data_IF_816123480278
#
_entry.id   IF_816123480278
#
_cell.length_a   1.000
_cell.length_b   1.000
_cell.length_c   1.000
_cell.angle_alpha   90.00
_cell.angle_beta   90.00
_cell.angle_gamma   90.00
#
_symmetry.space_group_name_H-M   'P 1'
#
loop_
_entity.id
_entity.type
_entity.pdbx_description
1 polymer ?
#
# COMPACT_ATOMS: atom_id res chain seq x y z
N UNK A 1 -3.98 -9.21 21.10
CA UNK A 1 -4.82 -9.28 19.77
C UNK A 1 -4.50 -8.10 19.01
N UNK A 2 -4.45 -6.84 19.51
CA UNK A 2 -4.67 -5.68 18.84
C UNK A 2 -3.43 -4.85 18.21
N UNK A 3 -1.64 -5.57 18.93
CA UNK A 3 -0.55 -5.30 18.69
C UNK A 3 -0.12 -5.67 17.17
N UNK A 4 -0.85 -6.63 16.55
CA UNK A 4 -0.32 -7.63 15.38
C UNK A 4 -1.13 -6.24 13.84
N UNK A 5 -1.75 -5.58 14.42
CA UNK A 5 -2.91 -4.53 13.02
C UNK A 5 -2.09 -3.37 13.18
N UNK A 6 -1.14 -3.01 13.99
CA UNK A 6 -0.91 -1.74 14.06
C UNK A 6 0.21 -1.04 12.87
N UNK A 7 0.56 -1.93 12.11
CA UNK A 7 1.71 -1.61 11.03
C UNK A 7 0.58 -2.15 9.79
N UNK A 8 -0.02 -1.48 8.82
CA UNK A 8 -1.17 -1.98 8.32
C UNK A 8 -0.32 -1.65 6.54
N UNK A 9 0.71 -1.56 6.67
CA UNK A 9 1.49 -1.69 5.03
C UNK A 9 2.49 -2.48 5.15
N UNK A 10 2.30 -3.79 4.20
CA UNK A 10 3.29 -4.27 4.40
C UNK A 10 4.18 -4.26 3.13
N UNK A 11 5.36 -3.60 3.44
CA UNK A 11 6.58 -3.38 3.15
C UNK A 11 6.81 -4.29 1.88
N UNK A 12 6.17 -3.94 0.62
CA UNK A 12 6.48 -4.75 -0.77
C UNK A 12 7.57 -4.20 -1.46
N UNK A 13 8.64 -3.30 -0.74
CA UNK A 13 9.52 -3.33 -1.33
C UNK A 13 10.79 -4.05 -1.38
N UNK A 14 10.74 -4.94 -0.83
CA UNK A 14 11.79 -6.97 -0.40
C UNK A 14 10.79 -8.00 -1.68
N UNK A 15 11.57 -8.23 -1.96
CA UNK A 15 11.63 -9.49 -3.04
C UNK A 15 10.61 -10.53 -1.85
N UNK A 16 9.66 -10.30 -1.91
CA UNK A 16 8.57 -11.42 -2.03
C UNK A 16 8.50 -12.23 -3.20
N UNK A 17 9.10 -13.89 -3.26
CA UNK A 17 9.01 -14.16 -4.59
C UNK A 17 7.21 -14.64 -4.83
N UNK A 18 7.19 -13.48 -6.16
CA UNK A 18 6.07 -13.54 -6.62
C UNK A 18 4.95 -14.74 -6.76
N UNK A 19 5.87 -15.79 -6.75
CA UNK A 19 5.63 -17.43 -7.05
C UNK A 19 4.71 -17.88 -6.30
N UNK A 20 5.17 -16.91 -4.85
CA UNK A 20 4.81 -17.72 -3.54
C UNK A 20 3.34 -17.19 -3.18
N UNK A 21 3.08 -15.79 -3.68
CA UNK A 21 1.74 -15.06 -3.04
C UNK A 21 0.53 -16.36 -3.85
N UNK A 22 -0.11 -16.93 -3.42
CA UNK A 22 -1.59 -17.08 -3.66
C UNK A 22 -2.90 -16.51 -3.86
N UNK A 23 -2.90 -15.63 -3.06
CA UNK A 23 -3.44 -14.73 -2.88
C UNK A 23 -3.65 -12.85 -2.15
N UNK A 24 -4.15 -12.34 -2.59
CA UNK A 24 -3.82 -10.94 -2.51
C UNK A 24 -3.63 -10.86 -0.61
N UNK A 25 -3.07 -10.01 -0.17
CA UNK A 25 -3.10 -9.67 0.90
C UNK A 25 -4.09 -8.88 1.86
N UNK A 26 -4.51 -8.02 0.72
CA UNK A 26 -4.99 -6.65 0.87
C UNK A 26 -6.28 -6.67 0.01
N UNK A 27 -7.36 -6.00 -0.02
CA UNK A 27 -8.18 -5.81 -1.24
C UNK A 27 -9.16 -4.57 -0.75
N UNK A 28 -8.79 -3.19 -1.63
CA UNK A 28 -9.99 -2.59 -1.52
C UNK A 28 -11.21 -2.90 -1.82
N UNK A 29 -12.21 -2.67 -1.74
CA UNK A 29 -13.50 -2.50 -1.24
C UNK A 29 -14.48 -1.19 -1.41
N UNK A 30 -14.70 -0.55 -2.27
CA UNK A 30 -15.18 0.50 -2.88
C UNK A 30 -16.49 0.24 -2.59
N UNK A 31 -17.36 0.41 -1.84
CA UNK A 31 -18.15 0.30 -1.42
C UNK A 31 -19.75 1.25 -1.74
N UNK A 32 -19.37 2.29 -2.22
CA UNK A 32 -19.95 2.80 -2.79
C UNK A 32 -19.70 4.14 -3.74
N UNK A 33 -20.54 4.74 -4.66
CA UNK A 33 -20.14 5.75 -5.35
C UNK A 33 -20.12 7.27 -5.03
N UNK A 34 -21.14 7.02 -4.28
CA UNK A 34 -21.51 8.51 -3.79
C UNK A 34 -20.34 9.41 -2.92
N UNK A 35 -20.36 10.74 -3.36
CA UNK A 35 -19.96 11.54 -2.75
C UNK A 35 -20.18 12.89 -2.53
N UNK A 36 -20.48 13.85 -1.24
CA UNK A 36 -20.32 14.95 -1.11
C UNK A 36 -19.86 16.17 -1.66
N UNK A 37 -18.21 15.69 -2.38
CA UNK A 37 -17.18 16.51 -2.84
C UNK A 37 -16.85 16.28 -4.12
N UNK A 38 -16.16 16.91 -5.21
CA UNK A 38 -16.54 16.96 -6.35
C UNK A 38 -14.81 17.68 -6.39
N UNK A 39 -13.86 17.15 -5.85
CA UNK A 39 -12.24 17.39 -5.75
C UNK A 39 -11.83 17.55 -7.21
N UNK A 40 -11.14 18.11 -7.77
CA UNK A 40 -10.66 18.65 -9.58
C UNK A 40 -9.55 17.56 -9.65
N UNK A 41 -9.41 16.51 -8.82
CA UNK A 41 -8.24 15.63 -9.15
C UNK A 41 -9.03 14.32 -9.12
N UNK A 42 -10.10 14.26 -8.54
CA UNK A 42 -10.47 12.82 -7.88
C UNK A 42 -10.78 11.61 -9.39
N UNK A 43 -10.12 10.77 -8.70
CA UNK A 43 -10.16 9.60 -10.19
C UNK A 43 -11.76 8.94 -10.34
N UNK A 44 -12.37 8.98 -9.59
CA UNK A 44 -13.60 8.39 -9.51
C UNK A 44 -14.64 9.11 -9.93
N UNK A 45 -14.23 10.66 -10.65
CA UNK A 45 -15.39 10.99 -11.60
C UNK A 45 -16.52 10.63 -12.36
N UNK A 46 -15.60 9.58 -13.32
CA UNK A 46 -16.23 9.72 -14.40
C UNK A 46 -17.34 8.15 -13.15
N UNK A 47 -17.85 7.96 -12.68
CA UNK A 47 -18.51 6.98 -12.01
C UNK A 47 -19.93 7.75 -11.34
N UNK A 48 -20.48 8.62 -12.05
CA UNK A 48 -21.52 9.19 -11.63
C UNK A 48 -22.75 8.36 -11.80
N UNK A 49 -22.63 6.67 -11.20
CA UNK A 49 -23.74 6.29 -11.14
C UNK A 49 -24.76 5.81 -9.96
N UNK A 50 -24.06 6.49 -8.67
CA UNK A 50 -24.08 6.85 -7.06
C UNK A 50 -24.71 5.10 -6.88
N UNK A 51 -24.15 4.78 -7.17
CA UNK A 51 -24.11 2.76 -6.61
C UNK A 51 -23.52 2.51 -5.55
N UNK A 52 -24.55 1.59 -4.72
CA UNK A 52 -23.96 1.55 -3.40
C UNK A 52 -23.55 0.05 -3.71
N UNK A 53 -22.57 -0.71 -3.20
CA UNK A 53 -22.68 -2.22 -2.92
C UNK A 53 -23.34 -2.55 -2.41
N UNK A 54 -24.59 -4.32 -2.93
CA UNK A 54 -25.50 -4.79 -1.91
C UNK A 54 -24.80 -5.23 -0.91
N UNK A 55 -25.52 -5.17 0.35
CA UNK A 55 -24.88 -5.48 1.32
C UNK A 55 -24.94 -7.25 1.90
N UNK A 56 -25.56 -7.82 1.01
CA UNK A 56 -25.22 -9.59 1.02
C UNK A 56 -24.32 -10.09 0.29
N UNK A 57 -24.08 -9.11 -1.18
CA UNK A 57 -22.73 -9.40 -1.90
C UNK A 57 -21.96 -8.79 -0.88
N UNK A 58 -21.51 -7.54 -0.33
CA UNK A 58 -20.59 -7.09 0.27
C UNK A 58 -19.85 -8.18 1.71
N UNK A 59 -21.13 -8.72 2.28
CA UNK A 59 -20.88 -9.97 3.50
C UNK A 59 -19.91 -11.36 2.34
N UNK A 60 -20.77 -11.86 1.45
CA UNK A 60 -20.33 -12.63 0.59
C UNK A 60 -18.66 -12.36 0.26
N UNK A 61 -18.70 -11.47 -0.18
CA UNK A 61 -17.32 -10.71 -0.79
C UNK A 61 -16.36 -11.06 0.33
N UNK A 62 -16.48 -10.83 1.96
CA UNK A 62 -15.61 -10.55 3.43
C UNK A 62 -15.41 -12.05 3.55
N UNK A 63 -16.46 -13.02 3.11
CA UNK A 63 -16.58 -14.18 3.79
C UNK A 63 -15.62 -15.17 2.66
N UNK A 64 -15.90 -15.06 1.33
CA UNK A 64 -14.73 -15.64 0.56
C UNK A 64 -13.12 -15.26 0.39
N UNK A 65 -13.13 -13.72 0.77
CA UNK A 65 -11.43 -13.47 1.29
C UNK A 65 -10.84 -13.94 2.62
N UNK A 66 -11.82 -14.09 3.54
CA UNK A 66 -11.19 -14.20 4.62
C UNK A 66 -11.23 -16.17 4.31
N UNK A 67 -11.84 -16.81 3.23
CA UNK A 67 -11.41 -18.47 3.88
C UNK A 67 -9.96 -18.33 2.63
N UNK A 68 -9.73 -17.14 1.95
CA UNK A 68 -8.50 -17.49 0.87
C UNK A 68 -7.03 -16.92 1.65
N UNK A 69 -7.64 -16.14 2.96
CA UNK A 69 -6.12 -15.70 3.75
C UNK A 69 -6.14 -14.31 3.67
N UNK A 70 -6.81 -13.65 3.04
CA UNK A 70 -6.73 -12.40 3.04
C UNK A 70 -6.75 -11.48 4.24
N UNK A 71 -6.16 -10.27 4.53
CA UNK A 71 -5.80 -9.94 5.82
C UNK A 71 -5.97 -8.59 6.26
N UNK A 72 -6.51 -7.62 5.31
CA UNK A 72 -6.51 -6.12 5.12
C UNK A 72 -7.33 -6.02 4.60
N UNK A 73 -9.07 -5.45 4.57
CA UNK A 73 -9.44 -4.55 3.99
C UNK A 73 -9.79 -3.44 4.16
N UNK A 74 -9.45 -2.47 2.26
CA UNK A 74 -10.19 -1.01 3.06
C UNK A 74 -11.33 -0.68 2.42
N UNK A 75 -11.63 -0.04 3.13
CA UNK A 75 -12.88 0.79 2.75
C UNK A 75 -12.96 1.93 2.28
N UNK A 76 -13.51 1.98 1.04
CA UNK A 76 -13.16 3.43 0.06
C UNK A 76 -14.40 3.55 -0.82
N UNK A 77 -14.58 4.18 -1.91
CA UNK A 77 -15.53 4.66 -2.96
C UNK A 77 -14.98 5.65 -3.10
N UNK A 78 -16.78 6.44 -3.22
CA UNK A 78 -16.91 7.85 -2.96
C UNK A 78 -16.06 8.70 -2.11
N UNK A 79 -17.20 8.50 -0.92
CA UNK A 79 -17.04 8.80 0.54
C UNK A 79 -18.00 7.44 1.09
N UNK A 80 -17.09 6.47 1.93
CA UNK A 80 -17.77 5.53 2.17
C UNK A 80 -18.74 5.67 3.56
N UNK A 81 -18.40 6.44 4.05
CA UNK A 81 -19.20 7.09 5.30
C UNK A 81 -20.82 7.47 4.98
N UNK A 82 -21.17 7.48 3.75
CA UNK A 82 -21.96 7.84 3.00
C UNK A 82 -22.82 6.02 2.87
N UNK A 83 -22.36 4.97 2.81
CA UNK A 83 -22.21 3.73 2.71
C UNK A 83 -23.79 3.52 3.83
N UNK A 84 -24.76 3.38 3.63
CA UNK A 84 -25.69 3.21 4.42
C UNK A 84 -25.64 1.89 5.15
N UNK A 85 -25.12 0.69 5.48
CA UNK A 85 -25.04 -0.72 6.29
C UNK A 85 -23.18 -0.54 6.54
N UNK A 86 -22.58 0.66 6.29
CA UNK A 86 -21.41 0.44 6.65
C UNK A 86 -21.17 0.33 8.62
N UNK A 87 -21.45 0.44 9.01
CA UNK A 87 -21.57 -0.23 10.30
C UNK A 87 -21.23 -1.53 10.97
N UNK A 88 -22.49 -2.13 10.11
CA UNK A 88 -22.92 -4.03 9.85
C UNK A 88 -21.70 -4.61 9.20
N UNK A 89 -21.41 -3.95 7.94
CA UNK A 89 -20.31 -4.49 7.24
C UNK A 89 -19.04 -4.25 8.11
N UNK A 90 -18.62 -2.93 8.68
CA UNK A 90 -17.46 -3.37 9.51
C UNK A 90 -17.63 -4.11 11.06
N UNK A 91 -18.50 -4.32 11.65
CA UNK A 91 -18.89 -5.36 12.06
C UNK A 91 -18.81 -6.61 11.81
N UNK A 92 -19.34 -7.15 11.08
CA UNK A 92 -19.23 -8.02 10.28
C UNK A 92 -17.45 -8.49 9.82
N UNK A 93 -16.78 -7.76 9.22
CA UNK A 93 -15.60 -7.72 8.65
C UNK A 93 -14.60 -7.83 10.21
N UNK A 94 -14.95 -7.26 11.09
CA UNK A 94 -14.46 -7.13 12.52
C UNK A 94 -14.06 -8.70 13.23
N UNK A 95 -15.47 -9.92 13.20
CA UNK A 95 -15.82 -10.54 13.33
C UNK A 95 -14.73 -11.81 12.83
N UNK A 96 -14.61 -11.45 11.54
CA UNK A 96 -14.47 -12.19 10.58
C UNK A 96 -12.82 -12.36 11.08
N UNK A 97 -12.01 -11.45 12.40
CA UNK A 97 -10.92 -10.62 12.49
C UNK A 97 -10.16 -9.94 11.29
N UNK A 98 -10.26 -9.35 10.20
CA UNK A 98 -9.55 -8.52 9.04
C UNK A 98 -9.50 -7.56 9.59
N UNK A 99 -7.88 -6.55 9.85
CA UNK A 99 -7.65 -5.40 9.75
C UNK A 99 -7.69 -4.94 8.73
N UNK A 100 -8.97 -4.00 9.09
CA UNK A 100 -9.98 -2.68 9.24
C UNK A 100 -9.76 -1.42 8.56
N UNK A 101 -9.21 -1.03 7.42
CA UNK A 101 -8.91 0.46 7.22
C UNK A 101 -10.20 1.27 6.47
N UNK A 102 -10.44 2.05 7.06
CA UNK A 102 -11.47 3.32 6.27
C UNK A 102 -10.89 4.54 5.39
N UNK A 103 -10.93 4.51 4.31
CA UNK A 103 -10.66 5.87 3.54
C UNK A 103 -11.70 6.89 3.68
N UNK A 104 -11.42 7.91 3.72
CA UNK A 104 -12.48 8.73 4.07
C UNK A 104 -11.91 10.33 3.51
N UNK A 105 -13.23 11.56 2.80
CA UNK A 105 -12.52 12.33 2.90
C UNK A 105 -12.40 13.21 4.25
N UNK A 106 -13.14 12.77 5.40
CA UNK A 106 -13.31 13.31 6.64
C UNK A 106 -14.04 14.40 7.26
N UNK A 107 -15.24 14.46 6.19
CA UNK A 107 -15.88 15.54 6.51
C UNK A 107 -16.97 15.13 7.03
N UNK A 108 -17.53 14.21 7.63
CA UNK A 108 -18.31 13.35 8.49
C UNK A 108 -18.03 12.85 9.60
N UNK A 109 -16.69 12.96 9.95
CA UNK A 109 -16.05 12.42 11.11
C UNK A 109 -16.70 13.23 12.62
N UNK A 110 -16.84 14.25 12.46
CA UNK A 110 -17.72 15.13 13.86
C UNK A 110 -19.22 14.45 13.87
N UNK A 111 -19.83 13.43 12.89
CA UNK A 111 -20.76 13.03 13.68
C UNK A 111 -21.63 11.78 14.80
N UNK A 112 -22.52 12.78 15.47
CA UNK A 112 -22.62 11.64 16.73
C UNK A 112 -22.31 10.30 16.05
N UNK A 113 -22.59 9.41 15.19
CA UNK A 113 -22.76 8.34 14.86
C UNK A 113 -21.41 8.02 14.36
N UNK A 114 -20.81 8.79 13.98
CA UNK A 114 -19.46 7.84 13.57
C UNK A 114 -18.54 7.22 14.87
N UNK A 115 -19.02 7.10 16.04
CA UNK A 115 -18.74 6.05 17.11
C UNK A 115 -18.90 4.53 16.62
N UNK A 116 -19.85 4.66 16.27
CA UNK A 116 -20.62 3.16 16.05
C UNK A 116 -19.46 2.65 14.49
N UNK A 117 -19.12 3.13 13.57
CA UNK A 117 -18.39 3.19 12.71
C UNK A 117 -16.62 2.26 13.26
N UNK A 118 -16.32 3.38 14.29
CA UNK A 118 -14.63 3.46 14.43
C UNK A 118 -14.39 2.53 15.62
N UNK A 119 -15.13 1.85 16.16
CA UNK A 119 -14.83 0.82 17.04
C UNK A 119 -14.45 -0.38 16.54
N UNK A 120 -14.95 -0.43 15.19
CA UNK A 120 -14.33 -1.60 14.42
C UNK A 120 -13.43 -1.61 13.52
N UNK A 121 -12.77 -0.59 13.04
CA UNK A 121 -11.75 -0.53 12.70
C UNK A 121 -10.12 0.03 13.08
N UNK A 122 -9.34 -0.33 12.72
CA UNK A 122 -7.53 -0.41 12.66
C UNK A 122 -7.02 0.86 12.49
N UNK A 123 -7.14 1.26 11.50
CA UNK A 123 -6.46 2.54 11.04
C UNK A 123 -7.59 3.35 9.99
N UNK A 124 -6.94 4.88 10.19
CA UNK A 124 -8.46 5.67 9.35
C UNK A 124 -7.29 6.71 8.26
N UNK A 125 -7.53 6.44 7.08
CA UNK A 125 -6.95 7.12 5.81
C UNK A 125 -8.17 8.60 5.63
N UNK A 126 -7.13 9.67 6.12
CA UNK A 126 -7.87 10.88 6.03
C UNK A 126 -7.60 11.89 4.46
N UNK A 127 -8.35 12.32 3.45
CA UNK A 127 -7.65 12.93 1.89
C UNK A 127 -7.58 14.43 3.05
N UNK A 128 -6.35 15.20 3.18
CA UNK A 128 -6.09 16.33 3.49
C UNK A 128 -4.86 16.73 2.39
N UNK A 129 -5.31 17.70 1.52
CA UNK A 129 -4.28 18.43 0.34
C UNK A 129 -3.54 19.98 0.76
N UNK A 130 -3.34 20.38 2.16
CA UNK A 130 -2.67 21.62 2.34
C UNK A 130 -3.66 22.29 3.45
N UNK A 131 -3.11 23.40 3.36
CA UNK A 131 -3.84 24.27 4.42
C UNK A 131 -5.16 24.79 3.86
N UNK A 132 -6.27 24.89 4.75
CA UNK A 132 -7.32 25.21 4.79
C UNK A 132 -7.46 25.61 3.43
N UNK A 133 -7.21 26.93 2.94
CA UNK A 133 -7.02 27.43 1.80
C UNK A 133 -6.99 26.54 0.27
N UNK A 134 -5.88 25.82 0.31
CA UNK A 134 -5.39 25.31 -0.43
C UNK A 134 -6.12 23.67 -0.81
N UNK A 135 -6.37 23.02 0.92
CA UNK A 135 -7.81 22.02 0.91
C UNK A 135 -9.09 22.14 0.18
N UNK A 136 -9.68 23.21 0.91
CA UNK A 136 -10.81 23.86 0.61
C UNK A 136 -11.13 24.22 -1.32
N UNK A 137 -9.78 24.62 -1.81
CA UNK A 137 -9.76 24.53 -3.31
C UNK A 137 -9.87 24.11 -4.37
N UNK A 138 -9.07 22.50 -3.72
CA UNK A 138 -9.09 21.57 -3.98
C UNK A 138 -10.25 20.23 -3.84
N UNK A 139 -10.56 20.68 -2.92
CA UNK A 139 -11.87 19.52 -2.97
C UNK A 139 -13.23 19.81 -3.09
N UNK A 140 -13.41 21.52 -3.76
CA UNK A 140 -14.59 22.25 -4.00
C UNK A 140 -15.49 22.68 -2.86
N UNK A 141 -15.24 22.46 -1.75
CA UNK A 141 -15.65 22.64 -0.50
C UNK A 141 -15.38 23.71 0.69
N UNK A 142 -15.56 24.27 1.85
CA UNK A 142 -15.28 24.54 2.89
C UNK A 142 -15.54 23.49 3.70
N UNK A 143 -13.93 23.00 3.87
CA UNK A 143 -14.71 21.38 4.63
C UNK A 143 -13.31 21.64 5.50
N UNK A 144 -12.19 22.29 5.37
CA UNK A 144 -10.83 21.65 6.43
C UNK A 144 -11.26 21.78 7.76
N UNK A 145 -11.88 22.93 8.64
CA UNK A 145 -11.80 22.54 9.96
C UNK A 145 -12.63 21.68 10.45
N UNK A 146 -13.63 21.78 9.53
CA UNK A 146 -14.96 20.36 10.23
C UNK A 146 -14.07 19.24 10.24
N UNK A 147 -13.02 18.72 8.95
CA UNK A 147 -12.08 17.53 9.18
C UNK A 147 -11.73 17.47 10.46
N UNK A 148 -10.42 18.79 10.47
CA UNK A 148 -9.56 18.85 11.06
C UNK A 148 -10.19 18.38 12.94
N UNK A 149 -11.49 19.15 13.31
CA UNK A 149 -12.29 19.13 14.33
C UNK A 149 -12.18 17.71 14.54
N UNK A 150 -13.02 16.74 12.95
CA UNK A 150 -13.33 15.06 13.69
C UNK A 150 -12.20 14.22 14.13
N UNK A 151 -11.10 15.02 12.94
CA UNK A 151 -9.53 13.80 13.43
C UNK A 151 -9.24 14.09 14.82
N UNK A 152 -9.29 15.08 15.33
CA UNK A 152 -8.91 15.72 17.00
C UNK A 152 -9.63 15.23 17.64
N UNK A 153 -11.09 14.88 17.72
CA UNK A 153 -12.54 13.63 18.33
C UNK A 153 -11.61 12.42 18.29
N UNK A 154 -11.29 11.90 16.70
CA UNK A 154 -11.19 10.64 16.60
C UNK A 154 -9.66 10.08 17.48
N UNK A 155 -8.67 11.47 17.61
CA UNK A 155 -7.81 10.99 18.22
C UNK A 155 -7.46 10.87 20.08
N UNK A 156 -8.45 11.59 20.27
CA UNK A 156 -8.79 12.14 21.41
C UNK A 156 -9.77 10.72 22.14
N UNK A 157 -10.77 10.31 21.71
CA UNK A 157 -12.01 9.05 21.96
C UNK A 157 -11.04 7.37 21.75
N UNK A 158 -10.41 7.67 20.49
CA UNK A 158 -10.34 6.17 19.97
C UNK A 158 -8.44 6.24 19.66
N UNK A 159 -7.85 6.06 21.21
CA UNK A 159 -5.99 5.88 20.81
C UNK A 159 -5.57 4.54 20.17
N UNK A 160 -6.12 4.10 19.67
CA UNK A 160 -5.42 2.64 19.14
C UNK A 160 -6.00 2.53 17.78
N UNK A 161 -6.57 4.08 17.07
CA UNK A 161 -6.62 4.17 15.65
C UNK A 161 -5.70 4.68 15.06
N UNK A 162 -4.69 3.93 13.95
CA UNK A 162 -3.59 5.08 13.32
C UNK A 162 -3.98 5.72 12.76
N UNK A 163 -4.09 7.15 12.43
CA UNK A 163 -4.87 8.28 11.57
C UNK A 163 -2.96 8.62 10.64
N UNK A 164 -4.05 8.14 9.04
CA UNK A 164 -2.92 8.29 8.08
C UNK A 164 -3.24 9.77 7.13
N UNK A 165 -2.58 10.65 7.03
CA UNK A 165 -3.32 11.68 6.32
C UNK A 165 -2.68 11.47 4.94
N UNK A 166 -3.78 11.56 4.27
CA UNK A 166 -4.05 10.99 2.43
C UNK A 166 -3.27 12.80 1.66
N UNK A 167 -2.19 12.84 1.27
CA UNK A 167 -2.23 14.14 0.15
C UNK A 167 -2.20 13.87 -1.17
N UNK A 168 -3.39 13.73 -2.39
CA UNK A 168 -2.64 14.01 -3.50
C UNK A 168 -2.13 15.04 -4.02
N UNK A 169 -0.85 14.96 -4.55
CA UNK A 169 -0.15 16.10 -4.84
C UNK A 169 -0.70 16.68 -6.33
N UNK A 170 -0.92 17.32 -6.41
CA UNK A 170 -1.02 18.67 -8.04
C UNK A 170 -0.62 19.24 -8.10
N UNK A 171 -0.37 20.51 -8.98
CA UNK A 171 0.58 21.66 -9.43
C UNK A 171 0.20 22.42 -8.42
N UNK A 172 -1.32 22.22 -7.83
CA UNK A 172 -1.60 23.66 -7.18
C UNK A 172 -0.54 23.48 -5.66
N UNK A 173 -0.77 22.14 -5.06
CA UNK A 173 0.07 22.10 -3.48
C UNK A 173 0.82 21.39 -3.75
N UNK A 174 1.75 21.12 -4.78
CA UNK A 174 3.18 20.26 -5.00
C UNK A 174 4.28 21.48 -4.61
N UNK A 175 3.95 22.18 -3.28
CA UNK A 175 5.37 23.42 -2.69
C UNK A 175 5.78 22.89 -1.64
N UNK A 176 6.46 23.53 -1.16
CA UNK A 176 7.43 22.59 -0.12
C UNK A 176 7.08 23.19 1.07
N UNK A 177 6.27 24.61 1.38
CA UNK A 177 6.09 25.10 2.42
C UNK A 177 4.65 24.31 2.39
N UNK A 178 3.75 24.19 1.65
CA UNK A 178 2.43 23.34 1.67
C UNK A 178 2.66 22.03 2.18
N UNK A 179 3.55 21.49 1.94
CA UNK A 179 4.04 19.78 2.34
C UNK A 179 4.58 19.83 3.86
N UNK A 180 5.61 21.07 3.76
CA UNK A 180 6.23 21.15 5.50
C UNK A 180 4.43 21.33 6.04
N UNK A 181 4.09 21.77 5.78
CA UNK A 181 2.75 22.30 6.98
C UNK A 181 2.28 21.08 7.17
N UNK A 182 1.43 20.13 6.26
CA UNK A 182 1.16 18.88 6.50
C UNK A 182 2.07 17.89 7.41
N UNK A 183 3.35 17.75 7.05
CA UNK A 183 4.27 17.34 7.69
C UNK A 183 4.24 17.65 9.52
N UNK A 184 4.35 19.12 9.90
CA UNK A 184 4.32 19.68 10.99
C UNK A 184 2.70 19.39 11.90
N UNK A 185 1.95 19.39 10.83
CA UNK A 185 0.67 18.64 11.64
C UNK A 185 0.73 17.76 11.94
N UNK A 186 1.19 16.59 11.19
CA UNK A 186 1.22 14.98 11.52
C UNK A 186 2.36 14.75 12.27
N UNK A 187 3.42 15.51 12.57
CA UNK A 187 4.17 15.30 13.77
C UNK A 187 3.49 15.88 15.18
N UNK A 188 2.87 17.10 15.12
CA UNK A 188 2.29 17.26 16.47
C UNK A 188 1.58 16.69 16.95
N UNK A 189 0.84 15.82 16.09
CA UNK A 189 -1.02 14.96 16.60
C UNK A 189 -0.33 13.65 16.24
N UNK A 190 1.06 13.28 16.19
CA UNK A 190 1.74 11.88 15.58
C UNK A 190 0.81 10.95 15.00
N UNK A 191 0.28 11.78 14.11
CA UNK A 191 -0.51 11.16 12.34
C UNK A 191 1.03 10.63 11.81
N UNK A 192 0.48 10.17 10.33
CA UNK A 192 1.01 9.93 9.56
C UNK A 192 1.18 10.25 8.60
N UNK A 193 1.95 10.88 7.63
CA UNK A 193 1.68 11.35 6.39
C UNK A 193 1.88 10.79 5.19
N UNK A 194 1.72 10.74 4.18
CA UNK A 194 1.33 10.05 3.05
C UNK A 194 1.03 10.69 2.28
N UNK A 195 1.94 10.87 0.93
CA UNK A 195 1.93 11.29 -0.40
C UNK A 195 1.54 10.56 -1.39
N UNK A 196 0.44 11.08 -2.76
CA UNK A 196 0.38 10.25 -3.58
C UNK A 196 0.22 11.07 -5.05
N UNK A 197 1.00 10.53 -5.95
CA UNK A 197 1.31 11.16 -7.07
C UNK A 197 -0.04 11.61 -7.52
N UNK A 198 -0.97 12.21 -8.73
CA UNK A 198 -1.91 12.56 -9.22
C UNK A 198 -1.83 11.21 -10.48
N UNK A 199 -3.16 10.63 -10.57
CA UNK A 199 -3.51 9.60 -11.37
C UNK A 199 -4.23 10.63 -12.54
N UNK A 200 -3.64 10.36 -14.00
CA UNK A 200 -4.32 10.93 -15.02
C UNK A 200 -5.58 10.64 -15.66
N UNK A 201 -6.67 9.80 -14.47
CA UNK A 201 -7.72 9.46 -14.67
C UNK A 201 -8.81 10.04 -14.18
N UNK A 202 -10.17 9.84 -14.54
CA UNK A 202 -11.28 10.93 -14.08
C UNK A 202 -10.80 12.31 -14.18
N UNK A 203 -11.14 13.33 -13.21
CA UNK A 203 -10.96 14.65 -13.12
C UNK A 203 -9.63 14.72 -13.50
N UNK A 204 -8.59 13.87 -13.28
CA UNK A 204 -7.02 14.15 -13.27
C UNK A 204 -6.69 13.92 -13.90
N UNK A 205 -7.42 13.90 -15.42
CA UNK A 205 -7.18 14.32 -16.81
C UNK A 205 -7.15 15.29 -17.17
N UNK A 206 -7.52 16.51 -16.57
CA UNK A 206 -7.95 17.63 -16.58
C UNK A 206 -5.85 18.46 -16.12
N UNK A 207 -5.35 17.59 -15.96
CA UNK A 207 -3.88 17.91 -15.28
C UNK A 207 -2.83 17.62 -16.71
N UNK A 208 -2.32 18.51 -16.98
CA UNK A 208 -1.45 18.71 -18.40
C UNK A 208 0.35 18.30 -17.97
N UNK A 209 0.74 19.05 -16.74
CA UNK A 209 2.09 19.24 -15.85
C UNK A 209 2.42 17.98 -15.23
N UNK A 210 3.29 17.24 -15.39
CA UNK A 210 3.64 16.25 -14.71
C UNK A 210 4.24 17.11 -13.24
N UNK A 211 4.18 17.16 -11.91
CA UNK A 211 4.89 17.19 -11.11
C UNK A 211 5.70 16.26 -10.10
N UNK A 212 5.56 15.15 -10.48
CA UNK A 212 6.43 14.02 -9.96
C UNK A 212 7.69 14.57 -9.58
N UNK A 213 8.63 15.09 -10.49
CA UNK A 213 9.95 15.13 -10.16
C UNK A 213 9.91 16.80 -8.93
N UNK A 214 9.22 17.25 -9.04
CA UNK A 214 9.09 18.33 -8.06
C UNK A 214 8.72 17.82 -6.31
N UNK A 215 7.66 16.77 -6.78
CA UNK A 215 7.31 16.01 -5.60
C UNK A 215 8.11 14.95 -4.86
N UNK A 216 8.97 14.76 -5.91
CA UNK A 216 10.01 13.72 -5.04
C UNK A 216 11.35 14.53 -4.62
N UNK A 217 11.28 15.85 -4.89
CA UNK A 217 12.43 16.60 -4.45
C UNK A 217 11.87 16.87 -2.74
N UNK A 218 10.71 17.64 -2.99
CA UNK A 218 10.20 18.01 -1.46
C UNK A 218 10.28 16.92 -0.48
N UNK A 219 9.46 15.50 -0.83
CA UNK A 219 9.58 14.56 -0.15
C UNK A 219 11.00 14.37 0.36
N UNK A 220 12.54 13.87 -0.40
CA UNK A 220 13.29 13.83 -0.30
C UNK A 220 13.74 14.51 0.97
N UNK A 221 13.55 16.45 0.42
CA UNK A 221 14.14 17.46 1.59
C UNK A 221 13.77 17.32 2.95
N UNK A 222 12.30 17.25 2.88
CA UNK A 222 12.00 16.78 4.18
C UNK A 222 11.65 15.61 5.17
N UNK A 223 12.23 14.49 4.53
CA UNK A 223 12.68 13.28 5.21
C UNK A 223 13.96 13.66 5.52
N UNK A 224 14.98 14.81 4.69
CA UNK A 224 15.97 14.84 5.58
C UNK A 224 16.32 15.87 6.55
N UNK A 225 15.06 16.71 6.89
CA UNK A 225 15.00 17.18 7.63
C UNK A 225 14.31 16.65 9.13
N UNK A 226 14.03 15.41 9.14
CA UNK A 226 13.23 14.46 9.95
C UNK A 226 12.46 14.45 9.94
N UNK A 227 11.49 14.70 8.87
CA UNK A 227 9.43 14.33 9.05
C UNK A 227 9.90 12.88 8.19
N UNK A 228 8.74 11.97 8.51
CA UNK A 228 8.22 11.02 8.09
C UNK A 228 7.13 10.38 7.18
N UNK A 229 7.90 11.42 5.53
CA UNK A 229 6.92 11.45 4.41
C UNK A 229 6.81 10.35 3.34
N UNK A 230 5.39 9.08 3.65
CA UNK A 230 5.63 8.14 2.69
C UNK A 230 5.27 8.60 1.33
N UNK A 231 5.55 7.64 0.21
CA UNK A 231 5.36 8.15 -1.09
C UNK A 231 4.30 6.25 -1.07
N UNK A 232 3.13 7.24 -1.55
CA UNK A 232 1.92 5.60 -1.60
C UNK A 232 1.91 4.81 -3.59
N UNK A 233 2.12 6.11 -4.41
CA UNK A 233 1.86 5.43 -5.58
C UNK A 233 3.50 4.73 -5.78
N UNK A 234 3.19 3.83 -6.68
CA UNK A 234 4.42 3.07 -7.35
C UNK A 234 4.86 3.94 -8.43
N UNK A 235 5.92 4.39 -8.68
CA UNK A 235 6.56 4.90 -9.80
C UNK A 235 7.71 3.93 -10.57
N UNK A 236 7.84 4.00 -11.98
CA UNK A 236 9.06 3.10 -12.66
C UNK A 236 10.20 4.00 -12.33
N UNK A 237 10.91 2.88 -11.57
CA UNK A 237 12.19 3.38 -11.61
C UNK A 237 13.37 4.05 -12.31
N UNK A 238 13.23 4.10 -13.18
CA UNK A 238 13.62 4.72 -15.06
C UNK A 238 13.24 6.09 -14.73
N UNK A 239 11.77 6.52 -14.01
CA UNK A 239 11.62 8.07 -13.71
C UNK A 239 12.77 8.72 -12.81
N UNK A 240 12.95 7.88 -12.21
CA UNK A 240 13.74 8.35 -11.05
C UNK A 240 15.25 8.86 -11.21
N UNK A 241 15.94 9.56 -10.47
CA UNK A 241 16.91 9.68 -10.07
C UNK A 241 17.47 8.62 -9.34
N UNK A 242 18.99 7.90 -9.22
CA UNK A 242 19.41 6.74 -8.31
C UNK A 242 18.98 7.04 -7.47
N UNK A 243 19.44 7.90 -6.38
CA UNK A 243 19.33 8.52 -5.20
C UNK A 243 17.97 8.99 -4.55
N UNK A 244 16.90 9.18 -5.19
CA UNK A 244 15.14 8.97 -4.55
C UNK A 244 14.66 7.36 -4.80
N UNK A 245 15.73 6.31 -5.40
CA UNK A 245 14.64 5.32 -5.60
C UNK A 245 14.22 4.61 -4.36
N UNK A 246 15.15 5.19 -3.63
CA UNK A 246 14.38 4.49 -1.43
C UNK A 246 12.55 5.08 -1.43
N UNK A 247 12.39 5.79 -1.73
CA UNK A 247 11.50 6.73 -1.74
C UNK A 247 10.13 6.18 -2.29
N UNK A 248 10.40 4.79 -3.60
CA UNK A 248 9.69 4.56 -3.83
C UNK A 248 9.60 3.15 -4.07
N UNK A 249 8.37 2.53 -4.45
CA UNK A 249 8.45 1.06 -4.68
C UNK A 249 7.62 0.33 -6.11
N UNK A 250 7.75 -0.69 -6.41
CA UNK A 250 6.98 -1.64 -7.72
C UNK A 250 5.17 -1.53 -7.14
N UNK A 251 4.79 -1.47 -8.36
CA UNK A 251 3.19 -2.04 -7.90
C UNK A 251 2.92 -2.95 -7.79
N UNK A 252 1.72 -3.40 -6.85
CA UNK A 252 1.90 -4.79 -5.73
C UNK A 252 -0.14 -5.10 -6.37
N UNK A 253 -0.50 -4.15 -7.00
CA UNK A 253 -1.72 -4.63 -7.93
C UNK A 253 -1.84 -6.11 -8.84
N UNK A 254 -2.83 -6.67 -8.68
CA UNK A 254 -2.91 -7.63 -9.27
C UNK A 254 -1.84 -8.55 -8.51
N UNK A 255 -0.99 -8.42 -7.71
CA UNK A 255 -0.21 -9.48 -6.38
C UNK A 255 -0.36 -9.72 -5.42
N UNK A 256 -0.28 -8.43 -4.75
CA UNK A 256 -0.72 -8.17 -3.31
C UNK A 256 -1.98 -7.97 -3.09
N UNK A 257 -2.65 -7.24 -4.25
CA UNK A 257 -3.70 -6.39 -3.71
C UNK A 257 -4.12 -5.96 -4.85
N UNK A 258 -5.66 -6.58 -4.73
CA UNK A 258 -6.94 -5.78 -5.86
C UNK A 258 -8.25 -4.82 -5.63
N UNK A 259 -9.06 -4.35 -6.19
CA UNK A 259 -10.16 -3.10 -5.95
C UNK A 259 -11.22 -4.34 -6.28
N UNK A 260 -12.32 -4.31 -5.62
CA UNK A 260 -13.53 -4.58 -5.89
C UNK A 260 -14.80 -3.58 -5.89
N UNK A 261 -15.17 -3.12 -6.89
CA UNK A 261 -16.15 -1.91 -6.70
C UNK A 261 -17.55 -2.05 -6.65
N UNK A 262 -18.46 -1.21 -6.64
CA UNK A 262 -19.38 -1.44 -5.57
C UNK A 262 -20.36 -2.66 -6.86
N UNK A 263 -20.41 -2.58 -7.84
CA UNK A 263 -20.72 -3.20 -8.73
C UNK A 263 -20.72 -4.99 -9.16
N UNK A 264 -19.43 -4.90 -7.68
CA UNK A 264 -18.25 -6.46 -8.03
C UNK A 264 -17.65 -6.68 -8.80
N UNK A 265 -17.52 -5.98 -9.43
CA UNK A 265 -16.42 -6.00 -10.40
C UNK A 265 -14.72 -6.16 -9.81
N UNK A 266 -14.11 -7.12 -10.06
CA UNK A 266 -12.86 -7.25 -9.52
C UNK A 266 -11.85 -6.93 -10.88
N UNK A 267 -10.94 -5.94 -9.93
CA UNK A 267 -9.78 -5.26 -10.68
C UNK A 267 -8.30 -4.80 -9.91
N UNK A 268 -7.30 -4.90 -11.06
CA UNK A 268 -6.19 -5.12 -10.43
C UNK A 268 -6.10 -4.00 -9.74
N UNK A 269 -6.39 -2.60 -9.72
CA UNK A 269 -6.14 -1.73 -8.94
C UNK A 269 -7.49 -0.87 -8.41
N UNK A 270 -7.53 0.00 -7.64
CA UNK A 270 -8.87 1.32 -7.63
C UNK A 270 -8.52 2.02 -9.18
N UNK A 271 -7.30 2.57 -9.25
CA UNK A 271 -7.39 3.56 -10.64
C UNK A 271 -7.47 2.87 -11.77
N UNK A 272 -7.36 1.16 -12.25
CA UNK A 272 -7.30 0.96 -13.61
C UNK A 272 -8.75 0.33 -13.92
N UNK A 273 -8.65 0.40 -15.17
CA UNK A 273 -9.81 -0.37 -16.04
C UNK A 273 -9.82 -1.61 -16.22
N UNK A 274 -8.77 -2.39 -16.04
CA UNK A 274 -8.37 -3.90 -16.39
C UNK A 274 -9.67 -4.89 -14.95
N UNK A 275 -10.36 -5.37 -15.57
CA UNK A 275 -11.30 -5.72 -14.56
C UNK A 275 -10.88 -7.66 -14.92
N UNK A 276 -10.90 -8.59 -13.89
CA UNK A 276 -10.68 -9.73 -13.90
C UNK A 276 -11.75 -10.78 -13.79
N UNK A 277 -12.81 -9.78 -13.48
CA UNK A 277 -14.07 -11.02 -13.13
C UNK A 277 -15.46 -10.01 -12.28
N UNK A 278 -16.35 -10.91 -11.89
CA UNK A 278 -17.48 -10.33 -11.62
C UNK A 278 -17.71 -11.32 -10.20
N UNK A 279 -17.70 -10.79 -8.68
CA UNK A 279 -18.65 -11.10 -7.71
C UNK A 279 -19.84 -11.88 -7.54
N UNK A 280 -20.84 -11.47 -8.37
CA UNK A 280 -21.75 -11.58 -8.50
C UNK A 280 -22.21 -12.85 -9.28
N UNK A 281 -21.26 -13.23 -10.42
CA UNK A 281 -21.12 -14.45 -11.11
C UNK A 281 -20.40 -15.33 -10.63
N UNK A 282 -19.10 -15.19 -10.16
CA UNK A 282 -18.04 -16.16 -10.07
C UNK A 282 -17.43 -16.05 -8.36
N UNK A 283 -16.90 -16.91 -7.65
CA UNK A 283 -16.46 -16.90 -6.50
C UNK A 283 -14.84 -15.79 -6.82
N UNK A 284 -14.53 -15.69 -5.80
CA UNK A 284 -12.97 -14.48 -5.71
C UNK A 284 -12.07 -15.65 -6.41
N UNK A 285 -11.72 -17.03 -5.99
CA UNK A 285 -10.75 -17.73 -6.30
C UNK A 285 -10.54 -18.00 -7.53
N UNK A 286 -11.62 -17.84 -8.00
CA UNK A 286 -11.87 -18.27 -9.69
C UNK A 286 -11.32 -16.97 -10.11
N UNK A 287 -12.16 -16.27 -9.90
CA UNK A 287 -11.37 -15.24 -10.40
C UNK A 287 -10.24 -14.55 -10.26
N UNK A 288 -9.36 -14.23 -9.10
CA UNK A 288 -8.21 -14.45 -8.47
C UNK A 288 -7.08 -15.16 -9.39
N UNK A 289 -7.34 -16.89 -9.88
CA UNK A 289 -6.67 -17.54 -10.47
C UNK A 289 -7.10 -17.50 -12.09
N UNK A 290 -7.90 -17.05 -12.78
CA UNK A 290 -8.16 -16.43 -14.17
C UNK A 290 -7.01 -16.48 -14.75
N UNK A 291 -7.20 -16.43 -15.88
CA UNK A 291 -6.10 -16.90 -17.11
C UNK A 291 -5.72 -15.22 -17.32
N UNK A 292 -5.71 -14.35 -17.20
CA UNK A 292 -6.20 -12.64 -17.50
C UNK A 292 -5.59 -12.12 -16.32
N UNK A 293 -5.23 -12.87 -15.44
CA UNK A 293 -4.57 -12.42 -13.87
C UNK A 293 -3.25 -12.68 -14.26
N UNK A 294 -3.05 -14.74 -14.25
CA UNK A 294 -2.08 -14.93 -15.09
C UNK A 294 -0.83 -14.21 -15.52
N UNK A 295 -2.02 -14.42 -16.89
CA UNK A 295 -0.71 -13.13 -17.74
C UNK A 295 -0.50 -12.26 -17.75
N UNK A 296 -1.15 -11.54 -16.46
CA UNK A 296 -0.80 -10.16 -16.16
C UNK A 296 0.02 -9.92 -15.01
N UNK A 297 0.21 -11.32 -14.53
CA UNK A 297 1.51 -11.40 -13.28
C UNK A 297 2.96 -12.00 -14.04
N UNK A 298 2.52 -12.80 -14.75
CA UNK A 298 3.89 -13.20 -15.76
C UNK A 298 4.54 -11.97 -16.57
N UNK A 299 4.18 -10.76 -16.18
CA UNK A 299 4.83 -9.46 -16.67
C UNK A 299 5.04 -9.23 -18.02
N UNK A 300 4.56 -10.49 -18.97
CA UNK A 300 5.02 -10.58 -20.38
C UNK A 300 4.49 -9.83 -21.46
N UNK A 301 2.98 -8.97 -21.22
CA UNK A 301 2.90 -7.50 -21.47
C UNK A 301 3.55 -6.53 -21.62
N UNK A 302 4.95 -6.52 -20.39
CA UNK A 302 5.59 -4.98 -20.63
C UNK A 302 6.74 -5.01 -21.66
N UNK A 303 6.86 -4.03 -21.97
CA UNK A 303 8.17 -3.48 -22.94
C UNK A 303 9.29 -4.31 -23.03
N UNK A 304 9.74 -4.68 -24.01
CA UNK A 304 10.88 -5.34 -24.20
C UNK A 304 11.99 -4.70 -23.44
N UNK A 305 12.40 -3.50 -23.13
CA UNK A 305 13.28 -3.05 -22.23
C UNK A 305 12.65 -3.22 -20.77
N UNK A 306 11.68 -3.76 -20.34
CA UNK A 306 11.17 -3.98 -19.31
C UNK A 306 11.84 -5.60 -19.06
N UNK A 307 11.93 -6.19 -19.45
CA UNK A 307 11.77 -7.57 -19.67
C UNK A 307 13.22 -7.77 -19.49
N UNK A 308 14.15 -7.24 -20.30
CA UNK A 308 15.81 -7.02 -19.55
C UNK A 308 15.71 -6.44 -18.69
N UNK A 309 15.08 -5.99 -18.30
CA UNK A 309 16.07 -4.99 -16.67
C UNK A 309 16.23 -5.36 -15.36
N UNK A 310 17.10 -5.46 -14.28
CA UNK A 310 17.35 -6.02 -13.49
C UNK A 310 16.39 -5.71 -12.20
N UNK A 311 15.91 -4.49 -12.75
CA UNK A 311 14.75 -3.82 -11.57
C UNK A 311 13.62 -4.52 -11.91
N UNK A 312 13.26 -5.45 -12.82
CA UNK A 312 11.80 -5.94 -13.51
C UNK A 312 11.22 -6.44 -11.90
N UNK A 313 11.80 -6.90 -11.41
CA UNK A 313 11.17 -7.46 -10.00
C UNK A 313 11.07 -6.80 -8.61
N UNK A 314 11.49 -5.88 -8.92
CA UNK A 314 11.45 -4.70 -7.90
C UNK A 314 10.08 -3.35 -8.65
N UNK A 315 10.54 -3.39 -9.04
CA UNK A 315 9.62 -2.40 -9.98
C UNK A 315 8.46 -2.65 -10.76
N UNK A 316 8.39 -3.86 -10.93
CA UNK A 316 7.41 -4.14 -11.66
C UNK A 316 6.62 -3.45 -12.65
N UNK A 317 7.34 -2.39 -13.97
CA UNK A 317 7.02 -1.41 -14.88
C UNK A 317 6.02 -0.15 -14.34
N UNK A 318 6.56 0.28 -12.81
CA UNK A 318 5.81 1.21 -12.14
C UNK A 318 4.33 1.61 -12.01
N UNK A 319 3.73 2.45 -12.46
CA UNK A 319 2.14 2.38 -11.79
C UNK A 319 1.35 1.93 -12.87
N UNK A 320 0.18 1.16 -12.76
CA UNK A 320 -0.60 0.19 -14.24
C UNK A 320 -1.35 0.67 -14.58
N UNK A 321 -1.78 2.20 -13.59
CA UNK A 321 -2.51 3.24 -14.08
C UNK A 321 -2.41 4.05 -15.17
N UNK A 322 -1.16 4.07 -15.78
CA UNK A 322 -1.02 4.75 -16.62
C UNK A 322 0.33 4.20 -17.52
N UNK A 323 -0.06 2.98 -17.86
CA UNK A 323 0.82 1.88 -19.25
C UNK A 323 0.55 2.98 -20.71
N UNK A 324 -0.30 3.80 -20.77
CA UNK A 324 -0.39 4.46 -21.91
C UNK A 324 0.78 5.61 -22.49
N UNK A 325 1.99 5.91 -22.72
CA UNK A 325 2.51 6.59 -22.86
C UNK A 325 3.90 6.65 -23.08
N UNK A 326 4.41 7.34 -23.37
CA UNK A 326 6.01 7.62 -23.63
C UNK A 326 7.07 7.24 -22.67
N UNK A 327 6.85 6.89 -21.01
CA UNK A 327 7.45 7.06 -20.00
C UNK A 327 8.59 6.40 -19.79
N UNK A 328 9.03 5.08 -21.33
CA UNK A 328 9.66 4.55 -20.99
C UNK A 328 10.91 4.20 -21.59
N UNK A 329 11.24 5.25 -21.89
CA UNK A 329 12.84 5.79 -23.20
C UNK A 329 14.28 5.85 -22.03
N UNK A 330 13.79 5.43 -20.90
CA UNK A 330 15.53 5.82 -20.18
C UNK A 330 15.60 4.12 -19.87
N UNK A 331 16.54 3.84 -19.85
CA UNK A 331 17.35 2.53 -19.44
C UNK A 331 17.72 2.51 -17.51
N UNK A 332 17.72 1.78 -16.80
CA UNK A 332 18.47 1.68 -15.43
C UNK A 332 19.08 0.58 -15.13
N UNK A 333 19.77 0.86 -13.91
CA UNK A 333 21.42 0.83 -13.82
C UNK A 333 22.09 -0.30 -13.19
N UNK A 334 22.91 -0.04 -13.19
CA UNK A 334 24.49 -1.27 -12.08
C UNK A 334 24.45 -1.05 -11.10
N UNK A 335 23.66 -0.37 -10.16
CA UNK A 335 23.84 0.25 -9.15
C UNK A 335 23.47 -1.00 -7.88
N UNK A 336 22.80 -1.69 -8.16
CA UNK A 336 22.26 -2.78 -7.26
C UNK A 336 23.02 -4.23 -6.94
N UNK A 337 23.58 -4.48 -7.94
CA UNK A 337 24.74 -5.11 -7.99
C UNK A 337 25.78 -4.79 -7.10
N UNK A 338 26.38 -3.68 -7.10
CA UNK A 338 27.29 -3.13 -6.09
C UNK A 338 27.00 -2.86 -4.88
N UNK A 339 25.73 -2.83 -4.49
CA UNK A 339 25.07 -2.57 -2.95
C UNK A 339 24.69 -3.80 -2.36
N UNK A 340 24.68 -4.33 -3.35
CA UNK A 340 24.34 -6.40 -2.73
C UNK A 340 25.68 -6.98 -2.42
N UNK A 341 26.59 -6.65 -3.01
CA UNK A 341 27.84 -7.09 -3.24
C UNK A 341 28.99 -6.62 -1.54
N UNK A 342 28.53 -5.22 -1.24
CA UNK A 342 28.78 -4.63 -0.18
C UNK A 342 28.27 -5.08 1.09
N UNK A 343 27.07 -5.06 1.36
CA UNK A 343 26.07 -5.74 2.03
C UNK A 343 26.57 -7.11 2.58
N UNK A 344 26.68 -7.64 1.50
CA UNK A 344 27.23 -9.59 1.53
C UNK A 344 28.98 -9.46 2.35
N UNK A 345 29.21 -8.58 1.73
CA UNK A 345 30.61 -8.56 2.63
C UNK A 345 30.77 -7.80 4.07
N UNK A 346 30.28 -7.23 4.26
CA UNK A 346 29.62 -6.81 5.18
C UNK A 346 29.01 -7.97 6.67
N UNK A 347 28.23 -8.91 6.50
CA UNK A 347 27.88 -9.56 7.20
C UNK A 347 28.13 -11.22 6.93
N UNK A 348 28.83 -11.35 5.96
CA UNK A 348 29.43 -12.90 5.88
C UNK A 348 30.26 -13.73 6.82
N UNK A 349 30.97 -12.95 7.26
CA UNK A 349 32.12 -12.94 8.41
C UNK A 349 31.28 -12.49 9.78
N UNK A 350 30.03 -12.47 9.90
CA UNK A 350 29.54 -11.64 11.43
C UNK A 350 28.49 -12.59 11.63
N UNK A 351 28.43 -12.76 12.89
CA UNK A 351 27.10 -13.89 13.81
C UNK A 351 26.05 -12.69 13.55
N UNK A 352 25.27 -13.27 13.20
CA UNK A 352 23.70 -12.64 12.60
C UNK A 352 22.46 -12.92 14.05
N UNK A 353 21.91 -12.01 14.42
CA UNK A 353 20.64 -12.43 15.23
C UNK A 353 19.61 -11.24 14.78
N UNK A 354 18.46 -12.31 14.92
CA UNK A 354 16.79 -11.82 14.14
C UNK A 354 16.43 -10.76 15.29
N UNK A 355 16.09 -9.51 14.70
CA UNK A 355 14.71 -8.14 15.88
C UNK A 355 13.93 -8.80 15.76
N UNK A 356 13.13 -10.00 15.16
CA UNK A 356 11.59 -10.34 15.10
C UNK A 356 11.40 -10.64 16.18
N UNK A 357 10.36 -10.00 16.67
CA UNK A 357 9.92 -10.51 18.20
C UNK A 357 8.65 -11.56 18.27
N UNK A 358 8.41 -11.83 16.63
CA UNK A 358 7.26 -12.82 16.84
C UNK A 358 6.60 -13.22 14.90
N UNK A 359 6.40 -14.26 14.66
CA UNK A 359 6.42 -15.47 14.19
C UNK A 359 4.55 -15.94 13.57
N UNK A 360 3.87 -15.75 12.89
CA UNK A 360 2.52 -16.02 12.50
C UNK A 360 2.43 -16.69 11.78
N UNK A 361 1.72 -18.01 12.06
CA UNK A 361 1.78 -18.98 11.09
C UNK A 361 0.46 -19.02 10.76
N UNK A 362 0.07 -18.53 9.01
CA UNK A 362 -1.20 -18.31 8.12
C UNK A 362 -1.41 -19.83 7.46
N UNK A 363 -2.87 -19.69 7.06
CA UNK A 363 -2.79 -20.75 6.56
C UNK A 363 -2.36 -20.68 5.03
N UNK A 364 -2.10 -22.16 4.75
CA UNK A 364 -1.22 -22.33 3.66
C UNK A 364 0.22 -22.41 3.55
N UNK A 365 0.82 -23.18 4.82
CA UNK A 365 2.42 -22.39 5.02
C UNK A 365 2.93 -21.16 5.13
N UNK A 366 2.07 -20.74 5.12
CA UNK A 366 2.51 -19.16 5.42
C UNK A 366 3.20 -18.44 6.39
N UNK A 367 3.72 -17.52 6.58
CA UNK A 367 4.00 -17.55 8.13
C UNK A 367 4.00 -15.36 7.90
N UNK A 368 3.97 -14.97 8.76
CA UNK A 368 4.37 -13.44 8.96
C UNK A 368 4.80 -13.14 9.86
N UNK A 369 6.10 -12.41 9.54
CA UNK A 369 7.12 -11.94 10.39
C UNK A 369 6.47 -10.58 10.98
N UNK A 370 6.56 -10.32 12.04
CA UNK A 370 6.48 -9.48 12.84
C UNK A 370 7.48 -8.82 13.08
N UNK A 371 8.15 -7.72 12.29
CA UNK A 371 9.01 -6.92 12.33
C UNK A 371 8.29 -5.62 11.48
N UNK A 372 9.27 -4.78 11.59
CA UNK A 372 9.00 -3.29 11.39
C UNK A 372 9.98 -3.19 10.19
N UNK A 373 9.09 -3.36 8.68
CA UNK A 373 7.87 -3.78 8.24
C UNK A 373 7.48 -5.20 8.20
N UNK A 374 6.07 -5.20 8.33
CA UNK A 374 5.62 -6.57 8.37
C UNK A 374 6.29 -7.69 7.08
N UNK A 375 6.43 -8.90 7.10
CA UNK A 375 6.87 -9.59 6.50
C UNK A 375 6.81 -11.10 6.16
N UNK A 376 5.95 -11.23 4.85
CA UNK A 376 5.89 -12.59 4.71
C UNK A 376 6.97 -13.64 4.05
N UNK A 377 7.06 -14.55 4.84
CA UNK A 377 7.60 -15.80 4.22
C UNK A 377 7.40 -17.13 4.42
N UNK A 378 7.35 -18.06 3.51
CA UNK A 378 7.56 -19.24 3.25
C UNK A 378 7.99 -20.14 4.76
N UNK A 379 7.67 -21.60 4.38
CA UNK A 379 8.35 -22.90 5.34
C UNK A 379 9.77 -22.59 5.55
N UNK A 380 10.28 -22.44 4.02
CA UNK A 380 11.83 -22.68 4.10
C UNK A 380 12.55 -21.51 4.42
N UNK A 381 11.99 -20.30 4.23
CA UNK A 381 12.84 -18.76 4.81
C UNK A 381 12.69 -18.92 6.60
N UNK A 382 11.40 -19.52 6.78
CA UNK A 382 11.32 -19.97 8.45
C UNK A 382 12.16 -20.61 8.89
N UNK A 383 12.49 -21.64 8.35
CA UNK A 383 13.87 -22.44 8.79
C UNK A 383 14.76 -21.87 9.17
N UNK A 384 15.52 -21.24 7.87
CA UNK A 384 16.43 -20.06 7.64
C UNK A 384 16.39 -19.68 8.84
N UNK A 385 15.67 -18.11 8.95
CA UNK A 385 15.61 -17.40 10.10
C UNK A 385 15.32 -18.46 11.49
N UNK A 386 15.37 -19.38 11.99
CA UNK A 386 15.42 -20.31 13.06
C UNK A 386 16.97 -20.66 13.77
N UNK A 387 17.85 -20.34 12.36
CA UNK A 387 19.29 -20.40 12.31
C UNK A 387 19.90 -19.20 13.34
N UNK A 388 19.02 -18.12 12.83
CA UNK A 388 20.26 -16.65 13.07
C UNK A 388 19.50 -16.33 14.52
N UNK A 389 20.53 -17.17 15.51
CA UNK A 389 20.56 -17.15 16.78
C UNK A 389 21.00 -16.18 17.43
N UNK A 390 22.63 -15.52 16.21
CA UNK A 390 23.78 -15.11 16.87
C UNK A 390 24.69 -15.84 17.10
N UNK A 391 24.73 -16.97 16.61
CA UNK A 391 25.78 -17.88 16.85
C UNK A 391 26.39 -18.20 15.20
N UNK A 392 26.04 -18.12 14.53
CA UNK A 392 26.30 -18.58 12.71
C UNK A 392 26.38 -17.02 12.27
N UNK A 393 27.83 -17.55 11.59
CA UNK A 393 28.01 -15.92 10.51
C UNK A 393 27.03 -16.15 9.20
N UNK A 394 26.68 -15.16 8.48
CA UNK A 394 26.03 -14.78 7.49
C UNK A 394 26.84 -16.08 6.39
N UNK A 395 27.97 -16.43 5.86
CA UNK A 395 28.59 -17.39 5.10
C UNK A 395 28.05 -18.97 5.89
N UNK A 396 28.39 -19.18 7.44
CA UNK A 396 27.81 -20.85 7.88
C UNK A 396 26.39 -20.55 7.52
N UNK A 397 25.49 -19.95 7.35
CA UNK A 397 23.81 -20.09 7.23
C UNK A 397 23.73 -20.26 6.11
N UNK A 398 24.14 -19.28 5.21
CA UNK A 398 24.08 -19.67 3.49
C UNK A 398 25.03 -21.14 2.99
N UNK A 399 25.80 -21.49 3.67
CA UNK A 399 26.27 -23.36 3.50
C UNK A 399 25.36 -24.14 4.13
N UNK A 400 24.39 -24.07 5.13
CA UNK A 400 23.48 -24.97 5.22
C UNK A 400 23.04 -25.57 4.68
N UNK A 401 22.86 -25.00 3.41
CA UNK A 401 21.80 -25.68 2.22
C UNK A 401 22.46 -25.31 0.95
N UNK A 402 23.77 -26.39 0.61
CA UNK A 402 24.18 -25.92 -0.28
C UNK A 402 23.62 -25.97 -1.66
N UNK A 403 22.54 -26.50 -1.82
CA UNK A 403 21.74 -26.26 -3.05
C UNK A 403 20.75 -24.73 -2.83
N UNK A 404 20.78 -24.53 -2.22
CA UNK A 404 19.96 -22.87 -1.89
C UNK A 404 20.85 -21.88 -1.98
N UNK A 405 22.46 -22.19 -1.36
CA UNK A 405 23.30 -21.25 -0.83
C UNK A 405 22.84 -19.66 -1.73
N UNK A 406 22.54 -19.76 -2.85
CA UNK A 406 22.32 -18.49 -3.57
C UNK A 406 21.28 -17.60 -3.12
N UNK A 407 20.11 -18.25 -2.88
CA UNK A 407 18.61 -17.60 -2.20
C UNK A 407 19.00 -17.30 -0.60
N UNK A 408 19.62 -18.45 0.43
CA UNK A 408 19.79 -18.24 0.79
C UNK A 408 20.51 -16.92 1.66
N UNK A 409 22.01 -16.46 0.59
CA UNK A 409 22.93 -15.49 0.66
C UNK A 409 21.87 -14.30 0.12
N UNK A 410 21.13 -14.16 -0.44
CA UNK A 410 20.09 -13.00 -0.70
C UNK A 410 19.22 -12.92 -0.17
N UNK A 411 18.73 -13.80 1.11
CA UNK A 411 17.95 -13.52 1.95
C UNK A 411 18.66 -12.80 2.80
N UNK A 412 19.58 -13.10 3.77
CA UNK A 412 20.63 -12.69 4.34
C UNK A 412 20.76 -11.26 4.25
N UNK A 413 21.23 -10.79 2.96
CA UNK A 413 21.35 -9.54 2.43
C UNK A 413 19.99 -9.11 2.26
N UNK A 414 19.10 -9.32 2.20
CA UNK A 414 17.42 -8.49 1.95
C UNK A 414 17.37 -8.45 3.64
N UNK A 415 17.43 -9.24 4.62
CA UNK A 415 17.09 -9.23 6.22
C UNK A 415 17.87 -7.76 6.73
N UNK A 416 18.99 -8.00 6.37
CA UNK A 416 20.24 -6.84 6.48
C UNK A 416 19.78 -5.44 6.29
N UNK A 417 19.49 -4.87 4.83
CA UNK A 417 19.08 -4.40 4.22
C UNK A 417 18.03 -3.72 5.29
N UNK A 418 16.92 -4.61 5.54
CA UNK A 418 15.75 -4.32 6.54
C UNK A 418 15.82 -4.24 7.39
N UNK A 419 17.56 -3.88 8.14
CA UNK A 419 17.17 -4.20 9.60
C UNK A 419 16.67 -4.82 10.37
N UNK A 420 16.57 -5.78 10.10
CA UNK A 420 15.93 -7.33 10.82
C UNK A 420 16.61 -8.08 10.95
N UNK A 421 18.01 -7.91 10.25
CA UNK A 421 19.31 -8.66 11.19
C UNK A 421 19.87 -7.47 11.74
N UNK A 422 20.73 -7.95 13.11
CA UNK A 422 22.05 -7.29 13.47
C UNK A 422 23.39 -8.27 13.28
N UNK A 423 24.28 -7.61 13.73
CA UNK A 423 25.63 -8.22 13.63
C UNK A 423 26.50 -7.87 14.89
#
# INVERSE_FOLDING_TARGET
MNQIYKYGNVDTRKKIDLKTLKNPISVYMKITSKCMLSCKFCSQSENNSHVDMDFELAKKILKELKLIGVCNIYYTGGEPLLYNYLEELLEYGYELGFNQILITNGVLLEQKNIRKVLKYINSLGVSIHGNEKIHNKLSQKDCYKQIINGLKYVEEEFKNISININCTMVPENTEYNNIKFLATLCEKYNWKLTVARLNYIGNGKNYTKDNLKNMIEIVNQLNNEGFDIKISNCIAFCQLEDKYRYLCHGCGAGYKFCAIEANGDVKICASSNFVFGNMKNDRFEKIWKCRENKKFQKMSWLPLRCKNCNELLKCRGGCKAELSGEFWKKSCDELLEKNEIQIWNEIKNKKLKLKIKNVRKEKYNRYILIAHPLRQCNKATLKILKVIDGNYTGEDIAKMKPKLYSETKELLITLKRDKIIDI
#
